data_IF_024242866482
#
_entry.id   IF_024242866482
#
_cell.length_a   1.000
_cell.length_b   1.000
_cell.length_c   1.000
_cell.angle_alpha   90.00
_cell.angle_beta   90.00
_cell.angle_gamma   90.00
#
_symmetry.space_group_name_H-M   'P 1'
#
loop_
_entity.id
_entity.type
_entity.pdbx_description
1 polymer ?
#
# COMPACT_ATOMS: atom_id res chain seq x y z
N UNK A 1 2.03 -7.16 3.09
CA UNK A 1 3.12 -6.50 2.70
C UNK A 1 3.37 -5.66 4.28
N UNK A 2 4.60 -5.30 4.03
CA UNK A 2 5.56 -4.41 4.59
C UNK A 2 4.83 -2.90 4.86
N UNK A 3 4.01 -2.06 5.77
CA UNK A 3 3.55 -0.78 4.96
C UNK A 3 4.45 -0.11 5.96
N UNK A 4 5.08 0.90 5.97
CA UNK A 4 5.85 1.64 6.88
C UNK A 4 4.60 2.69 7.18
N UNK A 5 4.19 2.64 8.65
CA UNK A 5 3.29 3.73 9.46
C UNK A 5 3.83 5.02 9.91
N UNK A 6 3.46 6.04 9.70
CA UNK A 6 3.57 7.26 10.25
C UNK A 6 4.85 7.48 11.52
N UNK A 7 3.76 6.53 12.50
CA UNK A 7 4.71 6.29 13.94
C UNK A 7 5.94 5.23 13.78
N UNK A 8 6.40 5.12 12.86
CA UNK A 8 7.94 4.74 12.51
C UNK A 8 8.07 3.07 12.65
N UNK A 9 6.71 2.33 13.14
CA UNK A 9 6.22 0.95 13.02
C UNK A 9 6.11 0.68 11.23
N UNK A 10 6.55 -0.56 11.09
CA UNK A 10 5.84 -1.16 9.69
C UNK A 10 4.90 -2.38 10.50
N UNK A 11 4.17 -1.90 9.61
CA UNK A 11 2.76 -2.95 9.48
C UNK A 11 3.01 -3.79 8.33
N UNK A 12 2.85 -5.20 9.03
CA UNK A 12 3.03 -5.87 8.20
C UNK A 12 2.24 -6.86 7.87
N UNK A 13 0.94 -6.69 8.70
CA UNK A 13 -0.21 -7.71 8.81
C UNK A 13 -1.57 -7.69 7.66
N UNK A 14 -1.01 -6.32 6.69
CA UNK A 14 -2.08 -6.21 6.17
C UNK A 14 -1.54 -6.91 4.74
N UNK A 15 -2.77 -8.00 4.42
CA UNK A 15 -2.90 -8.73 3.02
C UNK A 15 -3.05 -7.66 1.82
N UNK A 16 -2.31 -8.62 0.69
CA UNK A 16 -2.54 -7.91 -0.58
C UNK A 16 -3.89 -7.61 -0.87
N UNK A 17 -4.30 -6.42 -1.38
CA UNK A 17 -5.42 -6.03 -2.34
C UNK A 17 -5.76 -7.56 -2.84
N UNK A 18 -7.50 -7.45 -2.85
CA UNK A 18 -8.27 -8.41 -3.73
C UNK A 18 -7.60 -8.05 -5.64
N UNK A 19 -7.92 -6.92 -5.46
CA UNK A 19 -8.09 -5.99 -6.48
C UNK A 19 -6.81 -6.19 -7.26
N UNK A 20 -6.45 -6.92 -8.58
CA UNK A 20 -4.83 -7.36 -9.16
C UNK A 20 -4.51 -6.44 -9.98
N UNK A 21 -5.38 -4.83 -10.06
CA UNK A 21 -4.83 -3.83 -10.99
C UNK A 21 -3.66 -3.11 -9.65
N UNK A 22 -4.69 -2.96 -8.51
CA UNK A 22 -4.29 -2.53 -7.53
C UNK A 22 -2.94 -3.09 -7.26
N UNK A 23 -2.70 -4.16 -7.13
CA UNK A 23 -1.54 -5.31 -6.97
C UNK A 23 -0.40 -4.89 -7.80
N UNK A 24 -0.57 -4.99 -8.76
CA UNK A 24 0.20 -4.60 -9.79
C UNK A 24 1.00 -3.67 -10.14
N UNK A 25 0.31 -2.08 -9.65
CA UNK A 25 0.89 -0.93 -9.69
C UNK A 25 1.50 -0.97 -8.10
N UNK A 26 1.31 -1.36 -7.69
CA UNK A 26 1.95 -1.21 -6.39
C UNK A 26 3.39 -2.24 -6.74
N UNK A 27 3.54 -3.60 -7.26
CA UNK A 27 4.40 -3.99 -7.28
C UNK A 27 5.63 -3.66 -8.19
N UNK A 28 4.67 -3.09 -9.31
CA UNK A 28 5.57 -2.44 -10.46
C UNK A 28 6.72 -1.12 -9.94
N UNK A 29 5.33 -0.54 -9.25
CA UNK A 29 6.02 1.41 -8.68
C UNK A 29 7.01 0.74 -7.46
N UNK A 30 7.02 -0.50 -7.09
CA UNK A 30 8.32 -0.88 -6.00
C UNK A 30 8.71 -1.54 -6.19
N UNK A 31 9.09 -2.01 -7.46
CA UNK A 31 10.05 -2.31 -7.93
C UNK A 31 11.03 -1.23 -9.47
N UNK A 32 9.91 -0.41 -9.46
CA UNK A 32 10.65 1.03 -9.77
C UNK A 32 11.37 2.02 -8.69
N UNK A 33 11.57 1.66 -7.53
CA UNK A 33 11.93 1.80 -6.42
C UNK A 33 11.46 3.01 -6.08
N UNK A 34 9.94 3.57 -6.60
CA UNK A 34 9.23 4.65 -6.57
C UNK A 34 8.40 4.52 -5.00
N UNK A 35 8.53 5.49 -4.17
CA UNK A 35 7.74 6.35 -2.97
C UNK A 35 6.25 5.78 -3.33
N UNK A 36 5.85 4.94 -2.77
CA UNK A 36 4.32 4.43 -3.16
C UNK A 36 4.07 5.01 -1.61
N UNK A 37 2.61 5.77 -1.65
CA UNK A 37 1.66 5.63 -0.17
C UNK A 37 0.26 5.37 -0.74
N UNK A 38 0.07 4.23 0.05
CA UNK A 38 -1.17 3.18 -0.33
C UNK A 38 -2.15 3.80 0.87
N UNK A 39 -3.20 4.14 0.17
CA UNK A 39 -4.46 4.59 1.39
C UNK A 39 -5.28 2.62 1.63
N UNK A 40 -5.12 2.58 2.90
CA UNK A 40 -6.05 1.53 3.79
C UNK A 40 -6.77 2.04 4.18
N UNK A 41 -8.43 1.55 3.45
CA UNK A 41 -9.84 1.63 4.27
C UNK A 41 -9.78 0.82 5.56
N UNK A 42 -10.28 1.11 6.63
CA UNK A 42 -10.90 -0.01 7.55
C UNK A 42 -12.24 0.44 7.64
N UNK A 43 -13.19 -0.53 7.53
CA UNK A 43 -14.66 -0.19 8.10
C UNK A 43 -15.06 -1.45 8.19
N UNK A 44 -15.87 -2.09 9.80
CA UNK A 44 -16.69 -2.81 9.97
C UNK A 44 -15.72 -4.33 10.27
N UNK A 45 -14.81 -3.80 10.46
CA UNK A 45 -13.19 -4.63 11.23
C UNK A 45 -12.48 -5.24 9.75
N UNK A 46 -13.18 -5.28 8.46
CA UNK A 46 -12.31 -5.20 7.14
C UNK A 46 -11.59 -4.23 7.21
N UNK A 47 -9.99 -4.34 6.77
CA UNK A 47 -9.17 -4.02 6.76
C UNK A 47 -8.80 -3.97 4.77
N UNK A 48 -8.96 -2.81 4.56
CA UNK A 48 -8.86 -3.15 2.82
C UNK A 48 -7.81 -2.05 1.72
N UNK A 49 -6.93 -2.06 1.07
CA UNK A 49 -6.51 -1.43 0.43
C UNK A 49 -7.69 -0.94 -0.87
N UNK A 50 -7.48 0.73 -0.89
CA UNK A 50 -8.60 1.24 -1.87
C UNK A 50 -7.90 1.70 -2.09
N UNK A 51 -7.00 2.55 -2.84
CA UNK A 51 -5.96 3.85 -3.52
C UNK A 51 -4.85 3.63 -3.10
N UNK A 52 -3.63 3.97 -4.39
CA UNK A 52 -2.95 4.21 -3.63
C UNK A 52 -2.42 5.61 -4.99
N UNK A 53 -1.34 5.98 -4.38
CA UNK A 53 -0.71 7.20 -5.20
C UNK A 53 0.92 7.73 -4.94
N UNK A 54 1.63 7.28 -6.51
CA UNK A 54 2.78 7.45 -6.29
C UNK A 54 3.29 8.97 -6.01
N UNK A 55 4.19 8.79 -5.28
CA UNK A 55 4.70 10.07 -4.61
C UNK A 55 6.25 9.77 -5.20
N UNK A 56 6.43 9.83 -6.50
CA UNK A 56 7.65 10.30 -7.21
C UNK A 56 8.79 10.60 -6.53
N UNK A 57 10.07 10.46 -7.15
CA UNK A 57 11.02 11.09 -6.25
C UNK A 57 11.08 12.29 -6.53
N UNK A 58 11.17 13.25 -5.43
CA UNK A 58 10.93 14.84 -5.28
C UNK A 58 12.51 15.12 -6.22
#
# INVERSE_FOLDING_TARGET
VSLLTDSGGTKDDLKLPTDENLLQQIKDGFAEGKDLVVSVMSAMGEEQICALKDIGPK
#
